data_IF_808605582288
#
_entry.id   IF_808605582288
#
_cell.length_a   1.000
_cell.length_b   1.000
_cell.length_c   1.000
_cell.angle_alpha   90.00
_cell.angle_beta   90.00
_cell.angle_gamma   90.00
#
_symmetry.space_group_name_H-M   'P 1'
#
loop_
_entity.id
_entity.type
_entity.pdbx_description
1 polymer ?
#
# COMPACT_ATOMS: atom_id res chain seq x y z
N UNK A 1 -1.22 -18.48 -15.51
CA UNK A 1 -0.22 -17.36 -15.47
C UNK A 1 -0.45 -16.40 -13.93
N UNK A 2 0.67 -15.99 -14.01
CA UNK A 2 0.53 -14.84 -12.48
C UNK A 2 1.77 -13.96 -12.34
N UNK A 3 2.05 -13.21 -11.61
CA UNK A 3 3.47 -12.10 -11.18
C UNK A 3 4.11 -12.85 -9.99
N UNK A 4 5.06 -13.17 -10.35
CA UNK A 4 6.33 -12.91 -9.21
C UNK A 4 7.20 -12.07 -8.57
N UNK A 5 7.27 -11.55 -7.77
CA UNK A 5 7.85 -10.43 -7.19
C UNK A 5 9.22 -11.15 -6.02
N UNK A 6 9.75 -10.32 -6.28
CA UNK A 6 10.98 -10.60 -5.00
C UNK A 6 11.88 -9.79 -4.55
N UNK A 7 11.94 -9.27 -3.08
CA UNK A 7 12.51 -8.49 -2.71
C UNK A 7 13.93 -8.68 -2.66
N UNK A 8 14.40 -7.70 -2.18
CA UNK A 8 16.41 -7.80 -2.03
C UNK A 8 16.26 -7.05 -1.30
N UNK A 9 16.65 -7.50 0.15
CA UNK A 9 16.02 -8.84 0.31
C UNK A 9 14.63 -9.18 0.59
N UNK A 10 13.96 -8.32 0.93
CA UNK A 10 12.69 -8.09 1.44
C UNK A 10 11.57 -7.33 0.50
N UNK A 11 10.59 -7.73 0.92
CA UNK A 11 9.42 -6.10 0.05
C UNK A 11 8.37 -6.37 1.20
N UNK A 12 7.63 -5.69 1.19
CA UNK A 12 6.14 -5.06 2.12
C UNK A 12 5.28 -5.16 0.68
N UNK A 13 4.09 -5.80 0.85
CA UNK A 13 3.08 -5.35 0.20
C UNK A 13 1.76 -5.62 0.11
N UNK A 14 0.90 -4.88 -0.65
CA UNK A 14 -0.46 -5.08 -0.60
C UNK A 14 -1.23 -5.28 -1.80
N UNK A 15 -2.65 -5.89 -2.01
CA UNK A 15 -2.99 -6.37 -2.89
C UNK A 15 -4.65 -6.01 -2.65
N UNK A 16 -4.96 -4.83 -3.07
CA UNK A 16 -6.65 -5.11 -2.69
C UNK A 16 -7.51 -4.67 -4.54
N UNK A 17 -8.82 -4.48 -4.62
CA UNK A 17 -9.65 -4.45 -5.79
C UNK A 17 -9.71 -2.96 -5.73
N UNK A 18 -9.43 -2.27 -4.68
CA UNK A 18 -9.33 -0.87 -4.60
C UNK A 18 -7.90 0.33 -5.18
N UNK A 19 -8.18 1.29 -5.12
CA UNK A 19 -7.46 2.25 -4.87
C UNK A 19 -7.22 3.11 -3.70
N UNK A 20 -6.52 3.48 -3.38
CA UNK A 20 -6.01 4.53 -2.03
C UNK A 20 -7.04 5.69 -2.16
N UNK A 21 -6.88 6.14 -3.05
CA UNK A 21 -8.58 7.14 -3.27
C UNK A 21 -9.57 6.27 -2.96
N UNK A 22 -10.24 5.15 -3.02
CA UNK A 22 -11.18 4.61 -3.00
C UNK A 22 -11.69 4.54 -1.26
N UNK A 23 -10.27 4.56 -0.44
CA UNK A 23 -10.64 4.57 0.94
C UNK A 23 -10.32 6.06 1.57
N UNK A 24 -10.13 6.96 0.61
CA UNK A 24 -9.88 8.30 1.11
C UNK A 24 -11.28 9.38 1.20
N UNK A 25 -11.34 9.54 2.59
CA UNK A 25 -12.75 10.39 2.08
C UNK A 25 -12.22 11.76 2.26
N UNK A 26 -12.85 12.71 1.43
CA UNK A 26 -13.00 14.23 0.58
C UNK A 26 -13.09 15.25 2.22
N UNK A 27 -13.65 14.30 3.38
CA UNK A 27 -13.42 14.80 4.86
C UNK A 27 -14.91 15.60 5.02
N UNK A 28 -14.94 16.86 5.76
CA UNK A 28 -16.29 17.49 6.16
C UNK A 28 -16.50 18.76 5.04
N UNK A 29 -15.73 18.53 3.83
CA UNK A 29 -16.12 18.86 3.13
C UNK A 29 -17.37 20.06 2.49
N UNK A 30 -18.30 18.50 2.35
CA UNK A 30 -19.81 19.12 2.60
C UNK A 30 -20.61 19.77 3.70
N UNK A 31 -19.95 20.22 4.77
CA UNK A 31 -20.23 21.32 5.67
C UNK A 31 -19.93 22.50 5.28
N UNK A 32 -18.57 22.79 4.14
CA UNK A 32 -18.65 24.22 4.01
C UNK A 32 -18.83 24.29 2.27
N UNK A 33 -19.28 23.60 1.46
CA UNK A 33 -19.16 23.19 0.51
C UNK A 33 -20.17 22.95 -0.06
N UNK A 34 -21.53 22.96 -0.65
CA UNK A 34 -22.94 22.26 -0.59
C UNK A 34 -22.73 21.41 -2.17
N UNK A 35 -21.58 21.59 -3.22
CA UNK A 35 -21.46 20.29 -4.00
C UNK A 35 -20.61 19.82 -3.36
N UNK A 36 -20.11 19.60 -2.13
CA UNK A 36 -19.24 18.81 -2.06
C UNK A 36 -19.99 17.18 -1.18
N UNK A 37 -19.02 15.88 -2.01
CA UNK A 37 -19.91 14.67 -1.52
C UNK A 37 -19.35 14.78 -0.37
N UNK A 38 -20.07 14.34 1.10
CA UNK A 38 -19.38 12.87 2.11
C UNK A 38 -19.50 11.74 1.21
N UNK A 39 -18.37 10.93 1.03
CA UNK A 39 -18.16 9.95 1.05
C UNK A 39 -17.31 9.09 1.72
N UNK A 40 -17.22 7.78 1.22
CA UNK A 40 -15.97 7.03 1.74
C UNK A 40 -15.48 7.01 3.55
N UNK A 41 -16.98 7.18 4.05
CA UNK A 41 -17.31 7.06 5.63
C UNK A 41 -17.71 6.02 5.92
N UNK A 42 -18.31 5.26 5.40
CA UNK A 42 -18.45 4.10 6.04
C UNK A 42 -18.06 2.69 4.86
N UNK A 43 -18.19 1.33 5.33
CA UNK A 43 -17.69 0.14 4.72
C UNK A 43 -18.42 -0.33 3.35
N UNK A 44 -19.49 -0.01 3.19
CA UNK A 44 -20.56 0.14 2.15
C UNK A 44 -19.97 0.82 1.30
N UNK A 45 -19.30 2.15 1.44
CA UNK A 45 -19.46 3.01 0.47
C UNK A 45 -18.31 2.78 -0.61
N UNK A 46 -17.17 2.05 -0.09
CA UNK A 46 -15.99 1.16 -0.77
C UNK A 46 -16.26 -0.01 -1.83
N UNK A 47 -16.32 0.62 -3.04
CA UNK A 47 -17.01 -0.46 -4.02
C UNK A 47 -16.02 -1.11 -5.02
N UNK A 48 -15.54 -2.17 -4.40
CA UNK A 48 -14.75 -2.69 -5.53
C UNK A 48 -14.41 -2.80 -6.83
N UNK A 49 -13.26 -2.66 -7.44
CA UNK A 49 -12.79 -2.38 -8.90
C UNK A 49 -12.79 -3.90 -9.22
N UNK A 50 -13.00 -3.95 -10.86
CA UNK A 50 -12.32 -5.23 -11.83
C UNK A 50 -11.08 -4.73 -12.23
N UNK A 51 -9.88 -4.53 -11.12
CA UNK A 51 -8.90 -4.78 -11.15
C UNK A 51 -7.93 -4.96 -10.00
N UNK A 52 -6.83 -5.66 -9.99
CA UNK A 52 -6.29 -5.44 -8.61
C UNK A 52 -5.10 -4.71 -8.28
N UNK A 53 -5.02 -3.45 -7.38
CA UNK A 53 -3.83 -2.54 -6.90
C UNK A 53 -2.85 -3.30 -6.04
N UNK A 54 -1.97 -3.26 -6.70
CA UNK A 54 -0.45 -4.00 -5.90
C UNK A 54 0.03 -2.98 -5.52
N UNK A 55 0.43 -2.61 -4.15
CA UNK A 55 1.81 -1.94 -3.82
C UNK A 55 2.95 -2.78 -3.55
N UNK A 56 3.72 -2.72 -3.89
CA UNK A 56 5.62 -3.44 -3.56
C UNK A 56 6.38 -1.88 -3.03
N UNK A 57 6.35 -1.71 -1.47
CA UNK A 57 7.15 -0.76 -0.68
C UNK A 57 8.70 -1.40 0.06
N UNK A 58 9.02 -0.45 0.40
CA UNK A 58 10.76 -0.45 0.72
C UNK A 58 10.04 -0.29 2.38
N UNK A 59 9.06 0.74 2.98
CA UNK A 59 9.15 0.94 4.09
C UNK A 59 7.66 1.73 4.00
N UNK A 60 6.78 2.02 4.94
CA UNK A 60 5.45 2.57 5.34
C UNK A 60 5.99 3.06 6.68
N UNK A 61 5.51 4.58 7.30
CA UNK A 61 5.74 5.09 8.71
C UNK A 61 4.81 3.70 9.00
N UNK A 62 5.40 4.10 10.71
CA UNK A 62 3.95 3.56 11.53
C UNK A 62 2.97 3.85 11.89
N UNK A 63 1.95 3.68 12.38
CA UNK A 63 0.63 4.08 12.24
C UNK A 63 0.78 4.90 13.72
N UNK A 64 1.45 5.13 14.79
CA UNK A 64 1.50 6.06 15.78
C UNK A 64 0.33 5.00 17.08
N UNK A 65 -0.03 6.01 17.55
CA UNK A 65 -1.99 5.75 18.08
C UNK A 65 -1.20 5.48 19.93
N UNK A 66 -0.16 6.17 20.47
CA UNK A 66 -0.06 6.35 22.28
C UNK A 66 -1.10 7.10 22.51
N UNK A 67 -2.09 8.18 21.95
CA UNK A 67 -3.27 8.79 21.55
C UNK A 67 -3.84 9.68 20.20
N UNK A 68 -5.07 9.59 20.19
CA UNK A 68 -5.74 9.92 19.41
C UNK A 68 -5.79 11.83 18.85
N UNK A 69 -5.08 12.21 19.97
CA UNK A 69 -5.06 13.26 19.96
C UNK A 69 -3.78 14.17 19.46
N UNK A 70 -2.63 13.75 19.19
CA UNK A 70 -1.74 14.47 18.82
C UNK A 70 -0.38 13.88 19.27
N UNK A 71 -0.12 13.16 19.63
CA UNK A 71 0.85 12.19 20.00
C UNK A 71 1.54 11.50 18.73
N UNK A 72 2.97 11.95 18.23
CA UNK A 72 3.50 11.48 17.12
C UNK A 72 4.17 10.40 17.04
N UNK A 73 4.42 9.38 15.57
CA UNK A 73 4.70 8.10 16.03
C UNK A 73 6.14 8.27 16.42
N UNK A 74 6.25 7.09 17.17
CA UNK A 74 7.98 7.07 17.75
C UNK A 74 8.92 7.18 16.92
N UNK A 75 9.90 7.85 16.87
CA UNK A 75 11.05 8.01 16.18
C UNK A 75 11.72 7.13 14.83
N UNK A 76 11.59 5.53 15.60
CA UNK A 76 12.69 4.32 15.20
C UNK A 76 11.45 3.72 14.31
N UNK A 77 9.96 4.28 14.70
CA UNK A 77 9.21 4.07 12.96
C UNK A 77 8.89 5.04 11.78
N UNK A 78 9.56 5.93 11.87
CA UNK A 78 9.32 7.11 11.12
C UNK A 78 10.21 6.64 9.63
N UNK A 79 10.19 7.23 8.71
CA UNK A 79 10.95 7.58 7.45
C UNK A 79 11.05 9.01 7.97
N UNK A 80 12.48 9.68 7.76
CA UNK A 80 12.89 10.69 7.83
C UNK A 80 13.82 11.10 6.32
N UNK A 81 14.14 12.40 6.26
CA UNK A 81 14.96 12.97 5.64
C UNK A 81 16.47 12.21 5.56
N UNK A 82 16.01 11.05 4.87
CA UNK A 82 17.28 10.32 4.35
C UNK A 82 16.99 9.76 2.59
N UNK A 83 18.09 9.95 1.88
CA UNK A 83 18.08 9.00 0.59
C UNK A 83 17.96 7.57 0.95
N UNK A 84 16.76 7.42 0.26
CA UNK A 84 16.29 5.61 -0.07
C UNK A 84 16.47 5.20 -0.70
N UNK A 85 16.86 4.30 -1.08
CA UNK A 85 17.02 3.31 -2.53
C UNK A 85 16.30 1.80 -2.09
N UNK A 86 15.91 1.25 -2.87
CA UNK A 86 15.04 0.21 -2.94
C UNK A 86 14.83 0.06 -4.30
N UNK A 87 15.49 -1.87 -4.28
CA UNK A 87 14.93 -2.54 -5.55
C UNK A 87 14.16 -3.71 -5.49
N UNK A 88 13.21 -4.11 -6.05
CA UNK A 88 13.12 -5.73 -6.24
C UNK A 88 12.39 -5.92 -7.76
N UNK A 89 12.52 -7.43 -7.94
CA UNK A 89 12.73 -7.63 -9.42
C UNK A 89 11.24 -8.69 -9.75
N UNK A 90 10.56 -8.25 -10.78
CA UNK A 90 9.03 -8.49 -11.11
C UNK A 90 9.65 -9.23 -12.34
N UNK A 91 8.54 -10.83 -12.40
CA UNK A 91 8.96 -11.58 -13.69
C UNK A 91 7.20 -12.43 -13.78
N UNK A 92 6.66 -12.33 -15.19
CA UNK A 92 5.41 -13.23 -14.98
C UNK A 92 5.77 -14.52 -14.86
N UNK A 93 5.02 -15.53 -14.27
CA UNK A 93 5.02 -16.73 -14.34
C UNK A 93 4.31 -17.49 -14.97
N UNK A 94 4.20 -18.93 -15.08
CA UNK A 94 3.12 -19.69 -15.73
C UNK A 94 3.04 -20.79 -14.84
N UNK A 95 2.31 -21.99 -14.68
CA UNK A 95 1.95 -23.14 -13.88
C UNK A 95 3.02 -23.98 -14.17
N UNK A 96 4.00 -23.87 -15.03
CA UNK A 96 4.84 -24.48 -15.20
C UNK A 96 6.42 -24.29 -14.85
N UNK A 97 6.36 -22.95 -14.13
CA UNK A 97 7.86 -22.52 -13.63
C UNK A 97 7.89 -22.86 -12.32
N UNK A 98 8.73 -23.18 -11.89
CA UNK A 98 9.66 -23.62 -10.05
C UNK A 98 9.65 -22.22 -9.71
N UNK A 99 8.36 -21.37 -9.10
CA UNK A 99 8.65 -20.86 -8.35
C UNK A 99 10.24 -20.51 -7.07
N UNK A 100 10.38 -21.84 -6.64
CA UNK A 100 11.07 -22.11 -5.38
C UNK A 100 12.71 -21.33 -5.91
N UNK A 101 12.28 -22.29 -7.17
CA UNK A 101 13.92 -21.92 -7.90
C UNK A 101 14.14 -20.84 -8.45
N UNK A 102 13.02 -19.54 -8.66
CA UNK A 102 13.24 -18.40 -9.22
C UNK A 102 13.43 -17.45 -8.07
N UNK A 103 12.79 -17.97 -6.69
CA UNK A 103 12.94 -16.80 -5.67
C UNK A 103 14.28 -16.99 -5.69
N UNK A 104 15.24 -18.02 -5.32
CA UNK A 104 16.90 -18.04 -4.69
C UNK A 104 17.90 -17.40 -6.10
N UNK A 105 17.13 -16.51 -6.90
CA UNK A 105 18.31 -16.44 -8.07
C UNK A 105 18.72 -14.77 -7.54
N UNK A 106 20.33 -14.70 -7.27
CA UNK A 106 20.59 -13.79 -6.79
C UNK A 106 20.36 -12.64 -7.75
N UNK A 107 20.41 -11.42 -7.08
CA UNK A 107 20.42 -9.60 -7.54
C UNK A 107 21.07 -9.72 -9.27
#
# INVERSE_FOLDING_TARGET
>A
SGLLITGDPLICFSALNNTHDDFESPGKLSQYRKDAKSANTHTNDVIPRDFVNLNVDLGQMGVGGDDSWGSPIHPEYRLLERGYVYSFRMRPISREDDVLMLTKQEF
#
